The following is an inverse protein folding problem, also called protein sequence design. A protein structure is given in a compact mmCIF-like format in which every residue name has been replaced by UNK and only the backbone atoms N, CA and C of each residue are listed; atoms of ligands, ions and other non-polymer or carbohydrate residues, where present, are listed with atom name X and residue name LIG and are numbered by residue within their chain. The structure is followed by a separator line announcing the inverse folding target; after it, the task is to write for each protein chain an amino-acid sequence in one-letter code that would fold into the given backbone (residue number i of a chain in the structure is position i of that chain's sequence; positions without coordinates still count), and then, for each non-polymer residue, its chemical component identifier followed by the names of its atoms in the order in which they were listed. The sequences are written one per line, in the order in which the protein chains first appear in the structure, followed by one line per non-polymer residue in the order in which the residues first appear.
data_IF_208814612008
#
_entry.id   IF_208814612008
#
_cell.length_a   1.000
_cell.length_b   1.000
_cell.length_c   1.000
_cell.angle_alpha   90.00
_cell.angle_beta   90.00
_cell.angle_gamma   90.00
#
_symmetry.space_group_name_H-M   'P 1'
#
loop_
_entity.id
_entity.type
_entity.pdbx_description
1 polymer ?
#
# COMPACT_ATOMS: atom_id res chain seq x y z
N UNK A 1 47.22 -24.04 55.95
CA UNK A 1 46.08 -23.93 56.03
C UNK A 1 45.51 -22.62 55.94
N UNK A 2 44.44 -21.90 54.92
CA UNK A 2 43.48 -22.50 54.94
C UNK A 2 42.97 -21.89 53.93
N UNK A 3 41.87 -22.70 52.55
CA UNK A 3 41.31 -22.44 51.69
C UNK A 3 41.75 -21.17 50.44
N UNK A 4 42.23 -22.18 49.29
CA UNK A 4 41.37 -23.31 48.55
C UNK A 4 40.03 -22.63 48.51
N UNK A 5 39.97 -22.75 47.01
CA UNK A 5 37.87 -22.36 46.60
C UNK A 5 37.70 -21.15 46.72
N UNK A 6 38.23 -20.20 45.53
CA UNK A 6 37.19 -20.71 44.69
C UNK A 6 37.59 -20.25 42.98
N UNK A 7 37.64 -20.62 42.06
CA UNK A 7 37.71 -20.41 41.18
C UNK A 7 38.91 -19.68 40.24
N UNK A 8 40.11 -20.26 39.59
CA UNK A 8 39.57 -21.76 38.48
C UNK A 8 38.83 -21.43 37.93
N UNK A 9 38.74 -20.53 36.83
CA UNK A 9 37.75 -20.43 35.70
C UNK A 9 38.29 -19.07 35.29
N UNK A 10 39.65 -19.00 33.95
CA UNK A 10 39.59 -17.78 33.12
C UNK A 10 40.66 -18.11 32.21
N UNK A 11 41.28 -19.43 32.34
CA UNK A 11 42.62 -19.85 30.96
C UNK A 11 41.60 -19.85 30.10
N UNK A 12 41.82 -19.17 29.21
CA UNK A 12 41.90 -19.71 27.79
C UNK A 12 41.01 -20.54 26.86
N UNK A 13 40.01 -20.54 26.22
CA UNK A 13 39.91 -20.98 24.84
C UNK A 13 38.92 -20.38 24.36
N UNK A 14 38.50 -20.13 23.43
CA UNK A 14 39.22 -20.33 21.94
C UNK A 14 38.81 -18.88 20.74
N UNK A 15 39.78 -18.78 20.44
CA UNK A 15 39.14 -18.06 18.97
C UNK A 15 38.30 -18.97 18.07
N UNK A 16 37.22 -18.08 17.33
CA UNK A 16 36.60 -19.19 16.85
C UNK A 16 35.45 -17.82 16.58
N UNK A 17 35.48 -17.53 14.91
CA UNK A 17 34.39 -17.39 14.40
C UNK A 17 33.72 -15.50 13.97
N UNK A 18 34.48 -14.93 13.30
CA UNK A 18 33.98 -14.18 12.42
C UNK A 18 32.79 -14.73 11.84
N UNK A 19 31.68 -13.62 12.02
CA UNK A 19 30.85 -13.71 11.30
C UNK A 19 29.46 -12.54 11.95
N UNK A 20 28.79 -11.76 10.88
CA UNK A 20 28.77 -10.09 11.20
C UNK A 20 27.36 -9.95 11.89
N UNK A 21 26.91 -9.05 12.98
CA UNK A 21 25.82 -8.76 12.96
C UNK A 21 26.13 -6.61 12.83
N UNK A 22 25.97 -6.14 11.75
CA UNK A 22 25.15 -5.35 11.72
C UNK A 22 25.57 -3.69 12.53
N UNK A 23 25.92 -2.64 11.82
CA UNK A 23 26.17 -1.12 12.16
C UNK A 23 24.57 -1.07 12.69
N UNK A 24 25.26 -0.67 14.65
CA UNK A 24 24.25 0.46 15.13
C UNK A 24 24.43 1.99 14.46
N UNK A 25 23.81 1.55 13.33
CA UNK A 25 23.40 3.13 12.93
C UNK A 25 22.94 3.51 13.92
N UNK A 26 23.12 4.67 15.16
CA UNK A 26 22.93 6.14 15.72
C UNK A 26 21.67 6.69 15.04
N UNK A 27 19.98 6.45 15.46
CA UNK A 27 19.21 6.91 15.19
C UNK A 27 19.79 8.22 15.75
N UNK A 28 19.77 9.10 14.82
CA UNK A 28 20.27 10.57 15.31
C UNK A 28 18.61 11.09 16.34
N UNK A 29 18.40 11.39 17.46
CA UNK A 29 17.20 11.90 18.05
C UNK A 29 16.77 13.08 17.37
N UNK A 30 16.04 12.53 16.22
CA UNK A 30 14.64 13.70 15.70
C UNK A 30 14.57 14.32 16.90
N UNK A 31 14.47 15.91 16.11
CA UNK A 31 13.80 17.06 16.81
C UNK A 31 12.39 16.89 17.21
N UNK A 32 12.07 16.92 18.08
CA UNK A 32 10.51 16.78 18.74
C UNK A 32 9.30 17.61 17.79
N UNK A 33 9.20 16.85 16.59
CA UNK A 33 7.92 17.42 15.68
C UNK A 33 7.12 16.18 15.17
N UNK A 34 7.10 14.85 16.15
CA UNK A 34 5.64 14.26 16.21
C UNK A 34 6.22 12.92 15.18
N UNK A 35 5.59 12.03 15.33
CA UNK A 35 5.75 10.90 14.22
C UNK A 35 4.70 11.48 12.71
N UNK A 36 5.67 11.48 11.66
CA UNK A 36 4.87 12.04 10.37
C UNK A 36 4.04 11.39 9.51
N UNK A 37 4.46 9.94 9.80
CA UNK A 37 3.66 8.83 9.14
C UNK A 37 2.64 8.06 10.34
N UNK A 38 1.56 7.70 9.47
CA UNK A 38 0.37 7.29 9.86
C UNK A 38 -0.05 6.18 9.01
N UNK A 39 -0.58 5.44 9.40
CA UNK A 39 -0.86 4.20 8.95
C UNK A 39 -2.34 3.38 9.65
N UNK A 40 -3.42 3.69 8.68
CA UNK A 40 -4.36 3.37 9.77
C UNK A 40 -5.47 2.27 8.46
N UNK A 41 -6.40 2.07 9.56
CA UNK A 41 -7.84 1.24 8.76
C UNK A 41 -8.70 2.40 8.47
N UNK A 42 -9.17 2.33 6.96
CA UNK A 42 -10.49 3.21 6.94
C UNK A 42 -11.79 3.16 7.70
N UNK A 43 -12.44 3.95 7.97
CA UNK A 43 -14.07 3.97 8.36
C UNK A 43 -14.60 4.52 7.26
N UNK A 44 -14.27 5.64 7.24
CA UNK A 44 -15.12 6.55 5.91
C UNK A 44 -14.21 7.58 4.90
N UNK A 45 -14.19 8.27 3.68
CA UNK A 45 -13.53 9.51 3.37
C UNK A 45 -14.74 9.77 2.89
N UNK A 46 -14.59 11.54 3.34
CA UNK A 46 -15.58 12.94 2.99
C UNK A 46 -14.49 13.55 1.77
N UNK A 47 -14.90 13.87 0.60
CA UNK A 47 -14.57 14.64 -0.49
C UNK A 47 -14.85 15.40 -0.99
N UNK A 48 -14.68 16.93 -0.52
CA UNK A 48 -15.41 18.36 -0.89
C UNK A 48 -15.16 18.41 -2.19
N UNK A 49 -16.46 19.25 -2.96
CA UNK A 49 -15.80 19.98 -4.29
C UNK A 49 -14.81 20.70 -4.24
N UNK A 50 -14.43 21.26 -3.37
CA UNK A 50 -13.80 22.58 -3.42
C UNK A 50 -11.79 21.39 -3.13
N UNK A 51 -11.77 20.74 -3.23
CA UNK A 51 -10.15 19.75 -3.18
C UNK A 51 -10.23 19.38 -1.66
N UNK A 52 -10.96 19.94 -1.07
CA UNK A 52 -10.40 19.31 0.86
C UNK A 52 -11.31 18.36 1.32
N UNK A 53 -11.15 17.20 2.15
CA UNK A 53 -11.95 16.35 2.41
C UNK A 53 -11.37 16.02 3.73
N UNK A 54 -11.86 14.60 4.24
CA UNK A 54 -11.87 14.19 5.95
C UNK A 54 -11.63 12.48 5.51
N UNK A 55 -9.87 12.05 5.82
CA UNK A 55 -9.99 10.41 6.22
C UNK A 55 -10.30 10.30 7.20
N UNK A 56 -11.36 9.79 7.83
CA UNK A 56 -11.92 9.15 8.85
C UNK A 56 -11.20 7.68 9.06
N UNK A 57 -10.71 7.46 10.47
CA UNK A 57 -9.81 6.42 11.13
C UNK A 57 -10.47 5.95 11.68
N UNK A 58 -10.06 3.95 11.65
CA UNK A 58 -11.12 3.64 12.78
C UNK A 58 -10.16 3.44 14.12
N UNK A 59 -10.21 3.78 15.19
CA UNK A 59 -9.40 3.87 16.44
C UNK A 59 -8.86 4.86 16.45
N UNK A 60 -8.45 6.15 15.49
CA UNK A 60 -7.62 6.96 15.24
C UNK A 60 -8.01 8.43 15.24
N UNK A 61 -7.44 9.23 15.29
CA UNK A 61 -7.75 11.05 14.99
C UNK A 61 -8.34 10.55 13.10
N UNK A 62 -9.11 11.49 12.75
CA UNK A 62 -9.35 11.96 11.21
C UNK A 62 -8.31 12.35 10.98
N UNK A 63 -7.73 12.49 9.40
CA UNK A 63 -6.55 12.99 8.53
C UNK A 63 -7.48 14.31 7.71
N UNK A 64 -7.00 15.39 7.68
CA UNK A 64 -7.20 16.35 7.04
C UNK A 64 -6.51 16.43 5.58
N UNK A 65 -7.60 16.77 4.38
CA UNK A 65 -6.98 16.57 2.91
C UNK A 65 -7.50 17.90 2.53
N UNK A 66 -6.50 18.35 1.45
CA UNK A 66 -6.26 19.72 0.92
C UNK A 66 -6.57 19.27 -1.09
N UNK A 67 -6.75 20.37 -1.54
CA UNK A 67 -6.47 20.29 -2.85
C UNK A 67 -5.16 19.81 -3.04
N UNK A 68 -3.96 20.41 -2.42
CA UNK A 68 -2.79 20.04 -2.86
C UNK A 68 -2.19 18.52 -2.34
N UNK A 69 -2.97 17.91 -1.78
CA UNK A 69 -2.72 16.64 -1.09
C UNK A 69 -2.24 15.89 -2.54
N UNK A 70 -1.54 15.05 -2.25
CA UNK A 70 -1.15 14.09 -3.38
C UNK A 70 -1.63 12.71 -2.93
N UNK A 71 -2.25 12.24 -3.94
CA UNK A 71 -2.66 10.79 -3.53
C UNK A 71 -2.15 9.31 -4.64
N UNK A 72 -2.17 8.05 -4.52
CA UNK A 72 -1.83 7.42 -5.43
C UNK A 72 -2.56 5.90 -4.53
N UNK A 73 -3.10 5.06 -5.65
CA UNK A 73 -3.90 4.27 -5.29
C UNK A 73 -2.48 2.82 -6.18
N UNK A 74 -2.20 2.26 -5.52
CA UNK A 74 -1.04 1.37 -6.41
C UNK A 74 -0.96 0.56 -7.17
N UNK A 75 -2.36 0.12 -7.46
CA UNK A 75 -3.48 -0.71 -8.40
C UNK A 75 -3.66 0.18 -9.73
N UNK A 76 -3.48 1.38 -9.58
CA UNK A 76 -4.49 2.43 -10.75
C UNK A 76 -2.89 2.77 -11.57
N UNK A 77 -2.90 2.85 -12.84
CA UNK A 77 -1.93 4.57 -13.37
C UNK A 77 -2.71 4.97 -14.37
N UNK A 78 -2.22 6.60 -14.24
CA UNK A 78 -0.98 7.25 -14.00
C UNK A 78 -0.77 7.55 -12.67
N UNK A 79 0.86 8.18 -12.24
CA UNK A 79 1.42 8.19 -10.82
C UNK A 79 0.50 8.94 -10.02
N UNK A 80 1.11 9.47 -8.75
CA UNK A 80 0.37 10.22 -7.82
C UNK A 80 -0.49 11.60 -8.73
N UNK A 81 -1.63 11.67 -8.20
CA UNK A 81 -2.39 12.53 -8.53
C UNK A 81 -2.70 13.71 -7.37
N UNK A 82 -3.67 14.73 -7.60
CA UNK A 82 -3.83 16.13 -6.64
C UNK A 82 -5.33 15.34 -5.99
N UNK A 83 -5.53 15.66 -5.11
CA UNK A 83 -6.84 15.59 -3.89
C UNK A 83 -8.14 16.44 -4.85
N UNK A 84 -7.35 17.42 -5.38
CA UNK A 84 -8.36 18.67 -6.49
C UNK A 84 -8.48 17.68 -7.89
N UNK A 85 -8.08 16.78 -8.42
CA UNK A 85 -8.06 16.61 -9.52
C UNK A 85 -8.83 14.85 -9.23
N UNK A 86 -8.84 14.20 -8.20
CA UNK A 86 -9.86 13.51 -7.36
C UNK A 86 -11.08 13.97 -7.32
N UNK A 87 -11.42 15.48 -6.67
CA UNK A 87 -12.37 16.14 -6.71
C UNK A 87 -13.58 16.02 -7.71
N UNK A 88 -12.45 16.17 -8.92
CA UNK A 88 -13.62 16.27 -10.35
C UNK A 88 -13.13 14.59 -11.15
N UNK A 89 -13.07 13.77 -10.64
CA UNK A 89 -12.77 12.25 -11.29
C UNK A 89 -14.40 12.01 -11.18
N UNK A 90 -14.77 11.03 -12.42
CA UNK A 90 -15.65 10.36 -12.71
C UNK A 90 -15.59 9.24 -11.77
N UNK A 91 -14.65 8.64 -11.72
CA UNK A 91 -14.77 6.88 -10.74
C UNK A 91 -13.46 7.39 -10.08
N UNK A 92 -12.83 8.15 -9.85
CA UNK A 92 -11.76 8.05 -8.98
C UNK A 92 -12.10 8.36 -7.52
N UNK A 93 -13.03 8.93 -7.60
CA UNK A 93 -13.93 8.71 -6.07
C UNK A 93 -13.91 7.74 -5.26
N UNK A 94 -14.62 6.25 -6.34
CA UNK A 94 -15.21 5.12 -6.03
C UNK A 94 -14.11 4.37 -4.85
N UNK A 95 -12.66 4.53 -5.84
CA UNK A 95 -11.66 4.13 -5.32
C UNK A 95 -11.40 4.40 -4.21
N UNK A 96 -11.38 5.58 -3.82
CA UNK A 96 -10.94 6.26 -2.05
C UNK A 96 -11.44 6.39 -1.16
N UNK A 97 -13.08 6.08 -1.60
CA UNK A 97 -14.46 6.39 -0.57
C UNK A 97 -14.29 4.62 -0.22
N UNK A 98 -14.15 3.70 -0.68
CA UNK A 98 -13.50 2.48 -0.74
C UNK A 98 -12.15 1.83 -0.36
N UNK A 99 -11.74 2.87 0.00
CA UNK A 99 -10.60 2.31 0.89
C UNK A 99 -10.53 1.85 2.09
N UNK A 100 -9.52 0.25 2.60
CA UNK A 100 -9.68 0.09 3.82
C UNK A 100 -8.60 0.19 4.51
N UNK A 101 -7.65 0.93 4.00
CA UNK A 101 -6.54 1.34 4.59
C UNK A 101 -5.69 2.34 3.75
N UNK A 102 -5.09 3.12 4.54
CA UNK A 102 -4.20 4.08 3.77
C UNK A 102 -3.08 4.32 4.89
N UNK A 103 -1.85 4.28 3.88
CA UNK A 103 -0.62 5.07 4.47
C UNK A 103 -0.28 6.71 4.26
N UNK A 104 -0.52 7.48 5.03
CA UNK A 104 0.21 9.04 5.07
C UNK A 104 1.01 9.70 5.46
N UNK A 105 1.64 9.90 5.14
CA UNK A 105 2.59 11.49 5.24
C UNK A 105 1.76 12.98 5.50
N UNK A 106 1.85 12.93 6.77
CA UNK A 106 1.66 14.26 7.01
C UNK A 106 2.78 15.55 6.81
N UNK A 107 2.10 16.70 6.46
CA UNK A 107 2.50 18.03 6.14
C UNK A 107 3.40 18.15 7.76
N UNK A 108 4.21 19.41 7.83
CA UNK A 108 4.61 20.16 9.04
C UNK A 108 3.83 20.98 9.58
N UNK A 109 3.19 21.34 10.98
CA UNK A 109 3.54 20.42 11.88
C UNK A 109 2.67 19.27 11.66
N UNK A 110 2.84 17.79 11.92
CA UNK A 110 2.41 17.06 12.23
C UNK A 110 1.16 16.70 12.66
N UNK A 111 0.71 17.88 14.19
CA UNK A 111 0.16 18.13 14.88
C UNK A 111 -1.42 18.39 14.53
N UNK A 112 -1.08 18.98 13.37
CA UNK A 112 -1.89 19.56 12.47
C UNK A 112 -3.08 18.65 11.73
N UNK A 113 -2.52 17.17 11.72
CA UNK A 113 -3.35 16.42 10.72
C UNK A 113 -3.43 16.72 9.08
N UNK A 114 -2.48 17.27 8.54
CA UNK A 114 -2.58 17.74 7.09
C UNK A 114 -2.23 16.95 6.48
N UNK A 115 -2.74 15.75 5.80
CA UNK A 115 -1.61 14.78 4.74
C UNK A 115 -1.17 15.82 4.11
N UNK A 116 0.28 15.56 3.81
CA UNK A 116 1.13 16.00 2.55
C UNK A 116 0.94 14.87 1.12
N UNK A 117 0.91 13.63 1.70
CA UNK A 117 0.54 12.53 0.33
C UNK A 117 -0.56 11.05 1.33
N UNK A 118 -0.89 10.92 0.70
CA UNK A 118 -1.67 9.49 0.66
C UNK A 118 -1.22 8.01 -0.04
N UNK A 119 -1.25 7.18 0.64
CA UNK A 119 -1.45 5.82 -0.70
C UNK A 119 -2.55 5.41 0.36
N UNK A 120 -3.29 5.01 -0.91
CA UNK A 120 -4.82 4.39 -1.03
C UNK A 120 -4.84 3.03 -1.05
N UNK A 121 -4.97 1.84 0.16
CA UNK A 121 -4.88 0.67 -0.41
C UNK A 121 -6.55 0.29 -0.08
N UNK A 122 -6.78 -0.94 -1.50
CA UNK A 122 -8.33 -1.09 -1.41
C UNK A 122 -8.29 -2.04 -0.98
N UNK A 123 -9.71 -2.85 -0.63
CA UNK A 123 -10.04 -4.00 0.03
C UNK A 123 -9.09 -5.17 -1.01
N UNK A 124 -9.79 -5.03 -2.32
CA UNK A 124 -9.87 -5.92 -3.77
C UNK A 124 -8.80 -5.15 -4.45
N UNK A 125 -7.54 -6.25 -4.97
CA UNK A 125 -6.77 -5.60 -6.05
C UNK A 125 -7.96 -5.07 -7.30
N UNK A 126 -7.08 -3.70 -7.76
CA UNK A 126 -8.22 -2.60 -8.52
C UNK A 126 -7.29 -3.67 -10.08
N UNK A 127 -6.54 -4.13 -10.16
CA UNK A 127 -5.69 -4.89 -11.02
C UNK A 127 -5.64 -6.48 -11.12
N UNK A 128 -6.26 -7.45 -11.63
CA UNK A 128 -5.33 -8.57 -11.15
C UNK A 128 -5.17 -9.18 -12.99
N UNK A 129 -3.96 -9.17 -12.33
CA UNK A 129 -3.30 -10.03 -13.43
C UNK A 129 -4.47 -11.48 -14.04
N UNK A 130 -5.36 -11.74 -15.34
CA UNK A 130 -6.12 -12.48 -15.59
C UNK A 130 -4.97 -13.38 -16.35
N UNK A 131 -5.49 -14.43 -15.61
CA UNK A 131 -4.20 -15.98 -16.33
C UNK A 131 -5.18 -16.70 -16.76
N UNK A 132 -5.49 -17.20 -17.84
CA UNK A 132 -6.61 -18.43 -18.23
C UNK A 132 -6.44 -19.09 -19.57
N UNK A 133 -7.14 -20.17 -19.88
CA UNK A 133 -7.65 -20.54 -21.28
C UNK A 133 -9.17 -19.86 -21.68
N UNK A 134 -8.96 -19.20 -22.68
CA UNK A 134 -10.23 -18.61 -23.51
C UNK A 134 -10.96 -19.89 -23.49
N UNK A 135 -12.53 -20.30 -23.39
CA UNK A 135 -13.31 -20.51 -23.32
C UNK A 135 -14.21 -20.52 -24.85
N UNK A 136 -14.41 -19.49 -24.57
CA UNK A 136 -15.60 -18.58 -25.32
C UNK A 136 -14.96 -17.58 -25.54
N UNK A 137 -15.25 -17.26 -27.07
CA UNK A 137 -14.89 -15.69 -27.54
C UNK A 137 -16.34 -15.18 -28.47
N UNK A 138 -17.13 -14.33 -27.89
CA UNK A 138 -18.53 -13.66 -28.67
C UNK A 138 -17.87 -12.25 -28.59
N UNK A 139 -17.82 -11.78 -29.82
CA UNK A 139 -17.05 -10.29 -30.26
C UNK A 139 -16.31 -10.00 -29.80
N UNK A 140 -16.30 -8.75 -28.83
CA UNK A 140 -15.16 -8.03 -28.12
C UNK A 140 -15.42 -8.69 -26.53
N UNK A 141 -15.72 -10.12 -26.22
CA UNK A 141 -16.20 -10.62 -25.08
C UNK A 141 -15.36 -11.83 -24.91
N UNK A 142 -14.51 -12.14 -24.03
CA UNK A 142 -13.76 -13.65 -23.59
C UNK A 142 -14.03 -13.91 -22.26
N UNK A 143 -14.49 -15.33 -22.34
CA UNK A 143 -14.84 -15.83 -21.24
C UNK A 143 -13.21 -17.28 -20.69
N UNK A 144 -12.58 -17.02 -19.69
CA UNK A 144 -11.37 -17.50 -19.51
C UNK A 144 -11.57 -18.60 -18.40
N UNK A 145 -11.24 -19.44 -18.37
CA UNK A 145 -11.34 -20.76 -17.36
C UNK A 145 -9.45 -20.50 -16.41
N UNK A 146 -9.11 -20.30 -15.07
CA UNK A 146 -8.27 -19.84 -14.56
C UNK A 146 -7.73 -21.40 -14.36
N UNK A 147 -6.76 -21.22 -13.44
CA UNK A 147 -5.74 -22.56 -12.75
C UNK A 147 -6.67 -23.28 -12.07
N UNK A 148 -8.14 -22.30 -11.40
CA UNK A 148 -8.97 -22.97 -10.40
C UNK A 148 -10.39 -23.23 -10.61
N UNK A 149 -10.63 -23.36 -11.97
CA UNK A 149 -11.25 -24.09 -12.59
C UNK A 149 -12.48 -22.89 -12.79
N UNK A 150 -11.92 -21.52 -12.36
CA UNK A 150 -13.14 -20.61 -12.59
C UNK A 150 -13.60 -19.81 -14.05
N UNK A 151 -14.58 -19.61 -13.96
CA UNK A 151 -14.78 -18.60 -15.42
C UNK A 151 -14.76 -17.48 -15.01
N UNK A 152 -13.89 -16.68 -15.70
CA UNK A 152 -14.25 -15.00 -16.16
C UNK A 152 -14.87 -14.44 -17.21
N UNK A 153 -15.56 -13.58 -17.53
CA UNK A 153 -15.98 -12.71 -18.41
C UNK A 153 -15.55 -11.57 -18.39
N UNK A 154 -14.54 -11.14 -19.61
CA UNK A 154 -14.28 -9.67 -19.40
C UNK A 154 -14.48 -9.22 -21.18
N UNK A 155 -14.29 -7.88 -21.38
CA UNK A 155 -14.42 -7.19 -22.64
C UNK A 155 -13.30 -6.80 -22.49
N UNK A 156 -12.76 -7.36 -24.27
CA UNK A 156 -11.16 -6.97 -25.21
C UNK A 156 -10.96 -5.90 -25.07
N UNK A 157 -9.70 -5.22 -24.08
CA UNK A 157 -9.46 -4.02 -25.09
C UNK A 157 -9.45 -4.23 -26.91
N UNK A 158 -9.43 -2.58 -27.02
CA UNK A 158 -9.41 -2.08 -28.65
C UNK A 158 -8.01 -2.80 -29.16
N UNK A 159 -8.11 -3.81 -30.06
CA UNK A 159 -7.12 -3.84 -31.00
C UNK A 159 -6.58 -5.10 -30.19
N UNK A 160 -6.98 -6.09 -29.75
CA UNK A 160 -6.48 -7.28 -28.69
C UNK A 160 -7.44 -7.85 -29.59
N UNK A 161 -7.18 -9.29 -30.03
CA UNK A 161 -7.62 -10.09 -30.29
C UNK A 161 -7.14 -11.62 -30.10
N UNK A 162 -8.25 -12.78 -29.64
CA UNK A 162 -7.67 -13.78 -28.84
C UNK A 162 -8.50 -14.68 -29.52
N UNK A 163 -8.52 -15.93 -29.64
CA UNK A 163 -8.94 -17.06 -30.14
C UNK A 163 -9.22 -17.88 -29.10
N UNK A 164 -10.81 -18.92 -28.95
CA UNK A 164 -10.73 -20.02 -28.08
C UNK A 164 -9.20 -21.02 -28.25
N UNK A 165 -8.99 -21.59 -26.98
CA UNK A 165 -8.63 -22.47 -26.93
C UNK A 165 -7.10 -21.63 -26.58
N UNK A 166 -6.38 -20.06 -26.75
CA UNK A 166 -5.53 -19.55 -26.22
C UNK A 166 -5.06 -19.39 -25.01
N UNK A 167 -4.19 -19.43 -24.80
CA UNK A 167 -3.24 -18.73 -23.32
C UNK A 167 -3.71 -17.75 -23.26
N UNK A 168 -4.72 -16.89 -22.40
CA UNK A 168 -4.17 -15.24 -22.46
C UNK A 168 -4.09 -14.80 -20.74
N UNK A 169 -3.09 -13.57 -21.08
CA UNK A 169 -2.31 -12.59 -19.63
C UNK A 169 -3.19 -11.56 -20.02
N UNK A 170 -3.94 -10.88 -19.20
CA UNK A 170 -4.28 -9.79 -19.55
C UNK A 170 -4.32 -8.92 -17.91
#
# INVERSE_FOLDING_TARGET
MSKILLVITTMLLAAGLVLGTTGMAAADEATDEGTRGVFGKVDSVEIGADGNGIINLVDDEPINVNADTTYHIPTFLPPWQTWAELAESEDGHLYVEGATRVAVLLAKPAADRIALKVMVIPDQPVRSHLVGVAITVDGDTVTLVNKAGKEITITLPEGVEVSEGEFVTL
#
